data_IF_346220084396
#
_entry.id   IF_346220084396
#
_cell.length_a   1.000
_cell.length_b   1.000
_cell.length_c   1.000
_cell.angle_alpha   90.00
_cell.angle_beta   90.00
_cell.angle_gamma   90.00
#
_symmetry.space_group_name_H-M   'P 1'
#
loop_
_entity.id
_entity.type
_entity.pdbx_description
1 polymer ?
#
# COMPACT_ATOMS: atom_id res chain seq x y z
N UNK A 1 15.54 -24.66 33.02
CA UNK A 1 16.12 -23.82 31.79
C UNK A 1 15.53 -23.26 31.19
N UNK A 2 14.93 -22.09 31.02
CA UNK A 2 14.01 -21.56 30.14
C UNK A 2 13.98 -21.16 29.08
N UNK A 3 13.43 -21.41 28.14
CA UNK A 3 13.75 -21.20 26.88
C UNK A 3 13.31 -19.81 26.45
N UNK A 4 14.10 -19.02 26.11
CA UNK A 4 13.81 -17.74 25.61
C UNK A 4 13.16 -17.74 24.29
N UNK A 5 11.73 -17.50 24.75
CA UNK A 5 10.74 -17.52 22.98
C UNK A 5 11.60 -16.09 22.31
N UNK A 6 12.46 -16.51 21.28
CA UNK A 6 13.16 -15.57 20.13
C UNK A 6 11.42 -14.79 19.63
N UNK A 7 11.91 -13.74 20.25
CA UNK A 7 10.89 -12.47 19.43
C UNK A 7 11.32 -12.43 18.14
N UNK A 8 10.39 -12.41 17.49
CA UNK A 8 10.24 -12.11 16.07
C UNK A 8 10.75 -10.88 16.26
N UNK A 9 11.84 -10.26 15.59
CA UNK A 9 11.75 -8.75 15.02
C UNK A 9 10.80 -7.90 14.68
N UNK A 10 10.25 -6.92 14.90
CA UNK A 10 9.22 -6.38 14.40
C UNK A 10 9.59 -6.20 12.91
N UNK A 11 8.39 -6.26 12.36
CA UNK A 11 8.77 -6.10 11.01
C UNK A 11 8.92 -4.67 10.01
N UNK A 12 10.39 -4.89 9.51
CA UNK A 12 10.98 -3.35 9.35
C UNK A 12 10.03 -2.61 8.56
N UNK A 13 9.83 -1.39 8.46
CA UNK A 13 9.10 -0.34 8.00
C UNK A 13 9.46 0.46 6.72
N UNK A 14 8.96 -0.78 5.42
CA UNK A 14 9.64 0.63 4.03
C UNK A 14 8.67 1.60 3.79
N UNK A 15 7.72 2.30 4.53
CA UNK A 15 6.83 2.99 4.84
C UNK A 15 5.68 2.98 3.16
N UNK A 16 5.47 4.10 3.39
CA UNK A 16 4.26 4.19 1.49
C UNK A 16 5.09 4.65 0.50
N UNK A 17 4.62 4.36 -0.61
CA UNK A 17 5.38 4.77 -1.80
C UNK A 17 4.21 6.31 -2.09
N UNK A 18 5.20 7.63 -2.60
CA UNK A 18 4.38 8.69 -2.70
C UNK A 18 3.23 8.87 -1.89
N UNK A 19 3.47 9.18 -0.59
CA UNK A 19 2.54 8.88 0.83
C UNK A 19 1.69 10.64 0.30
N UNK A 20 1.83 11.58 -0.14
CA UNK A 20 1.35 12.97 -0.74
C UNK A 20 0.54 12.50 -1.58
N UNK A 21 0.72 11.56 -2.84
CA UNK A 21 -0.50 11.23 -3.74
C UNK A 21 -1.47 10.39 -3.10
N UNK A 22 -0.74 9.14 -2.15
CA UNK A 22 -1.87 8.49 -1.67
C UNK A 22 -3.07 9.00 -0.66
N UNK A 23 -2.58 10.21 -0.13
CA UNK A 23 -3.45 11.52 0.72
C UNK A 23 -4.49 12.12 -0.10
N UNK A 24 -3.75 12.51 -1.47
CA UNK A 24 -4.33 13.02 -2.73
C UNK A 24 -5.82 12.27 -2.67
N UNK A 25 -5.36 10.89 -3.14
CA UNK A 25 -6.32 10.17 -3.56
C UNK A 25 -7.30 9.90 -2.53
N UNK A 26 -7.39 9.84 -1.24
CA UNK A 26 -8.40 9.76 -0.16
C UNK A 26 -8.94 11.12 0.07
N UNK A 27 -8.30 12.41 -0.01
CA UNK A 27 -8.85 13.37 -0.25
C UNK A 27 -9.81 13.81 -1.38
N UNK A 28 -9.72 13.28 -2.34
CA UNK A 28 -10.26 13.26 -3.47
C UNK A 28 -11.80 12.41 -3.48
N UNK A 29 -11.56 11.56 -3.00
CA UNK A 29 -12.63 10.28 -2.94
C UNK A 29 -13.88 10.96 -1.71
N UNK A 30 -13.18 11.32 -0.84
CA UNK A 30 -13.84 12.08 0.64
C UNK A 30 -14.54 13.34 0.41
N UNK A 31 -14.06 14.30 -0.75
CA UNK A 31 -15.17 15.12 -1.45
C UNK A 31 -15.97 14.66 -2.43
N UNK A 32 -15.94 14.35 -3.33
CA UNK A 32 -16.51 13.09 -4.24
C UNK A 32 -17.67 12.35 -3.42
N UNK A 33 -17.56 11.66 -2.35
CA UNK A 33 -18.35 11.07 -1.89
C UNK A 33 -19.32 11.86 -0.97
N UNK A 34 -18.84 12.55 -0.32
CA UNK A 34 -19.16 13.72 0.99
C UNK A 34 -20.40 14.69 -0.13
N UNK A 35 -19.65 15.08 -1.06
CA UNK A 35 -20.61 16.23 -2.21
C UNK A 35 -21.93 15.52 -2.74
N UNK A 36 -21.33 14.50 -3.21
CA UNK A 36 -22.37 13.42 -3.88
C UNK A 36 -23.90 12.76 -2.73
N UNK A 37 -23.51 12.60 -1.99
CA UNK A 37 -24.17 12.34 -0.16
C UNK A 37 -25.03 13.53 0.03
N UNK A 38 -24.15 15.16 0.01
CA UNK A 38 -24.95 16.27 0.60
C UNK A 38 -26.07 16.47 -0.39
N UNK A 39 -25.58 16.61 -1.71
CA UNK A 39 -26.51 16.96 -2.75
C UNK A 39 -27.92 15.83 -2.74
N UNK A 40 -27.32 14.57 -2.72
CA UNK A 40 -28.63 13.93 -2.43
C UNK A 40 -29.74 13.97 -0.87
N UNK A 41 -29.18 14.22 -0.31
CA UNK A 41 -29.55 14.52 1.05
C UNK A 41 -30.48 16.08 1.30
N UNK A 42 -30.12 17.09 0.47
CA UNK A 42 -30.60 18.49 0.38
C UNK A 42 -32.03 18.22 -0.82
N UNK A 43 -31.51 17.60 -1.97
CA UNK A 43 -32.29 17.69 -3.01
C UNK A 43 -32.97 16.78 -3.36
N UNK A 44 -33.13 15.00 -2.45
CA UNK A 44 -33.98 14.09 -2.91
C UNK A 44 -35.62 13.84 -2.53
N UNK A 45 -36.13 15.14 -1.66
CA UNK A 45 -37.52 15.45 -1.48
C UNK A 45 -38.20 16.24 -3.40
N UNK A 46 -37.28 17.14 -3.68
CA UNK A 46 -37.76 17.64 -4.71
C UNK A 46 -37.10 17.20 -6.14
N UNK A 47 -36.19 16.31 -5.88
CA UNK A 47 -35.50 16.05 -7.56
C UNK A 47 -34.77 14.58 -6.96
N UNK A 48 -35.70 13.51 -6.90
CA UNK A 48 -35.50 12.38 -6.19
C UNK A 48 -34.10 11.81 -7.45
N UNK A 49 -34.99 11.47 -8.86
CA UNK A 49 -33.95 10.82 -10.07
C UNK A 49 -32.72 11.93 -10.07
N UNK A 50 -33.04 13.10 -10.58
CA UNK A 50 -31.77 13.90 -10.34
C UNK A 50 -30.54 13.51 -9.64
N UNK A 51 -30.97 14.10 -8.12
CA UNK A 51 -30.29 13.89 -6.91
C UNK A 51 -29.29 12.21 -6.69
N UNK A 52 -30.51 11.04 -7.34
CA UNK A 52 -29.89 9.64 -7.08
C UNK A 52 -29.22 9.91 -8.41
N UNK A 53 -29.11 10.18 -9.61
CA UNK A 53 -28.28 10.25 -10.32
C UNK A 53 -26.58 10.99 -10.24
N UNK A 54 -26.86 11.85 -9.78
CA UNK A 54 -25.60 12.88 -9.07
C UNK A 54 -24.59 12.04 -8.13
N UNK A 55 -25.39 11.58 -7.10
CA UNK A 55 -24.91 10.53 -6.28
C UNK A 55 -24.15 9.09 -6.56
N UNK A 56 -24.54 8.85 -7.91
CA UNK A 56 -24.20 7.57 -8.41
C UNK A 56 -22.79 7.72 -9.10
N UNK A 57 -23.02 9.17 -9.98
CA UNK A 57 -21.71 9.17 -10.59
C UNK A 57 -20.62 10.13 -9.72
N UNK A 58 -21.38 10.85 -8.67
CA UNK A 58 -20.05 11.51 -7.67
C UNK A 58 -19.49 10.11 -6.97
N UNK A 59 -20.64 8.73 -6.69
CA UNK A 59 -20.51 7.83 -5.74
C UNK A 59 -19.30 6.99 -6.41
N UNK A 60 -19.79 7.12 -7.78
CA UNK A 60 -18.42 5.73 -8.22
C UNK A 60 -17.32 6.66 -8.71
N UNK A 61 -17.03 7.86 -9.19
CA UNK A 61 -15.48 8.40 -9.33
C UNK A 61 -15.06 8.36 -7.91
N UNK A 62 -15.86 8.86 -6.61
CA UNK A 62 -14.87 8.71 -5.30
C UNK A 62 -14.63 6.99 -4.93
N UNK A 63 -15.64 5.56 -5.53
CA UNK A 63 -15.18 4.65 -5.52
C UNK A 63 -13.63 4.51 -6.01
N UNK A 64 -13.85 4.79 -7.34
CA UNK A 64 -12.31 4.44 -8.19
C UNK A 64 -11.46 5.29 -7.33
N UNK A 65 -11.62 6.08 -7.13
CA UNK A 65 -10.43 7.13 -6.07
C UNK A 65 -10.28 6.45 -5.00
N UNK A 66 -10.91 6.07 -4.21
CA UNK A 66 -10.68 5.12 -2.72
C UNK A 66 -10.19 4.00 -3.29
N UNK A 67 -10.40 3.24 -3.93
CA UNK A 67 -9.82 1.77 -4.52
C UNK A 67 -8.31 2.21 -5.07
N UNK A 68 -8.00 2.93 -5.33
CA UNK A 68 -6.65 3.48 -6.28
C UNK A 68 -5.98 3.80 -4.89
N UNK A 69 -6.46 4.84 -4.24
CA UNK A 69 -5.92 5.10 -2.69
C UNK A 69 -5.13 3.39 -1.97
N UNK A 70 -6.40 3.00 -1.86
CA UNK A 70 -6.20 1.44 -1.10
C UNK A 70 -5.18 0.60 -1.73
N UNK A 71 -4.93 0.73 -3.06
CA UNK A 71 -4.37 -0.02 -3.93
C UNK A 71 -2.56 0.55 -3.99
N UNK A 72 -2.47 1.75 -3.58
CA UNK A 72 -1.19 2.16 -3.53
C UNK A 72 -0.70 2.17 -2.15
N UNK A 73 -1.71 1.64 -0.81
CA UNK A 73 -1.43 1.53 0.39
C UNK A 73 -0.49 -0.24 0.39
N UNK A 74 -1.62 -0.92 -0.36
CA UNK A 74 -1.52 -2.05 -0.22
C UNK A 74 -0.62 -2.81 -0.88
N UNK A 75 -0.17 -2.18 -2.13
CA UNK A 75 0.87 -2.75 -2.91
C UNK A 75 2.54 -1.92 -2.23
N UNK A 76 2.32 -1.01 -1.45
CA UNK A 76 3.74 -0.31 -1.23
C UNK A 76 3.95 -1.06 0.10
N UNK A 77 2.72 -1.93 1.20
CA UNK A 77 3.15 -2.37 2.28
C UNK A 77 3.24 -3.93 2.05
N UNK A 78 2.25 -4.79 1.22
CA UNK A 78 2.08 -5.73 0.19
C UNK A 78 2.59 -6.43 -0.21
N UNK A 79 2.67 -5.77 -1.54
CA UNK A 79 3.12 -6.41 -2.60
C UNK A 79 4.54 -5.87 -3.20
N UNK A 80 5.07 -4.95 -2.57
CA UNK A 80 6.73 -4.59 -2.81
C UNK A 80 7.42 -6.09 -2.04
N UNK A 81 6.95 -6.20 -0.97
CA UNK A 81 7.42 -7.04 0.22
C UNK A 81 7.72 -8.37 -0.62
N UNK A 82 6.18 -8.81 -1.18
CA UNK A 82 5.95 -10.19 -2.17
C UNK A 82 7.31 -10.37 -2.81
N UNK A 83 7.07 -8.89 -3.85
CA UNK A 83 7.81 -8.93 -5.18
C UNK A 83 9.24 -8.89 -5.08
N UNK A 84 10.12 -8.60 -3.58
CA UNK A 84 11.25 -8.59 -3.47
C UNK A 84 11.28 -9.91 -2.80
N UNK A 85 10.71 -10.73 -2.35
CA UNK A 85 10.72 -12.23 -1.95
C UNK A 85 10.90 -13.47 -3.08
N UNK A 86 9.84 -12.85 -4.07
CA UNK A 86 10.21 -13.84 -5.34
C UNK A 86 11.51 -13.79 -5.83
N UNK A 87 11.51 -12.35 -6.05
CA UNK A 87 12.88 -12.08 -7.24
C UNK A 87 14.03 -12.41 -6.16
N UNK A 88 14.39 -11.93 -5.11
CA UNK A 88 15.49 -12.96 -4.19
C UNK A 88 15.45 -14.93 -4.44
N UNK A 89 14.29 -14.99 -3.94
CA UNK A 89 13.81 -16.95 -4.15
C UNK A 89 14.23 -17.13 -5.66
N UNK A 90 14.40 -16.08 -6.79
CA UNK A 90 14.51 -16.59 -7.98
C UNK A 90 15.96 -16.52 -8.02
N UNK A 91 16.79 -15.81 -7.37
CA UNK A 91 18.39 -15.47 -8.01
C UNK A 91 19.23 -17.42 -6.97
N UNK A 92 18.38 -17.66 -6.33
CA UNK A 92 18.90 -19.28 -5.67
C UNK A 92 19.88 -19.16 -4.62
N UNK A 93 20.05 -17.64 -4.00
CA UNK A 93 21.23 -17.91 -3.10
C UNK A 93 21.74 -18.38 -2.20
N UNK A 94 22.84 -19.10 -2.21
CA UNK A 94 23.66 -20.47 -0.94
C UNK A 94 23.26 -19.50 0.46
N UNK A 95 23.91 -18.13 0.17
CA UNK A 95 24.20 -17.54 1.17
C UNK A 95 25.45 -17.37 1.97
N UNK A 96 26.65 -17.56 0.90
CA UNK A 96 28.24 -16.80 0.90
C UNK A 96 28.52 -15.94 -0.53
N UNK A 97 27.61 -15.56 -0.79
CA UNK A 97 27.85 -14.87 -1.58
C UNK A 97 27.91 -13.13 -1.06
N UNK A 98 28.53 -12.73 -1.87
CA UNK A 98 29.02 -11.12 -2.13
C UNK A 98 28.14 -10.35 -2.76
N UNK A 99 27.25 -9.34 -2.36
CA UNK A 99 25.87 -9.06 -2.68
C UNK A 99 25.85 -7.10 -2.78
N UNK A 100 25.59 -6.80 -3.53
CA UNK A 100 25.45 -5.35 -3.50
C UNK A 100 24.03 -4.98 -3.80
N UNK A 101 23.52 -3.89 -3.06
CA UNK A 101 22.02 -3.09 -3.47
C UNK A 101 22.54 -1.77 -3.67
N UNK A 102 22.90 -1.70 -5.17
CA UNK A 102 22.80 -0.51 -5.66
C UNK A 102 21.51 0.30 -5.44
N UNK A 103 21.86 1.54 -4.10
CA UNK A 103 20.27 2.65 -3.97
C UNK A 103 19.15 1.93 -3.13
N UNK A 104 20.09 1.25 -1.92
CA UNK A 104 19.54 0.61 -0.97
C UNK A 104 17.99 1.42 -0.08
N UNK A 105 17.82 2.89 -0.32
CA UNK A 105 16.81 3.26 0.09
C UNK A 105 16.57 2.99 1.51
N UNK A 106 15.28 2.57 1.77
CA UNK A 106 14.66 2.43 2.93
C UNK A 106 15.23 0.87 3.42
N UNK A 107 16.18 0.01 2.52
CA UNK A 107 16.42 -1.22 2.80
C UNK A 107 15.96 -2.45 2.44
N UNK A 108 14.32 -2.05 1.76
CA UNK A 108 13.59 -3.26 1.01
C UNK A 108 14.40 -4.40 0.74
N UNK A 109 15.45 -4.17 -0.26
CA UNK A 109 16.06 -5.33 -1.14
C UNK A 109 17.38 -5.77 -0.27
N UNK A 110 18.40 -4.49 0.23
CA UNK A 110 19.20 -4.76 1.49
C UNK A 110 19.15 -5.97 2.79
N UNK A 111 17.92 -5.50 3.04
CA UNK A 111 17.00 -6.38 4.40
C UNK A 111 17.21 -7.86 3.73
N UNK A 112 16.21 -7.88 2.55
CA UNK A 112 15.84 -9.09 2.34
C UNK A 112 17.18 -10.01 2.02
N UNK A 113 17.90 -9.07 1.70
CA UNK A 113 19.42 -10.52 0.86
C UNK A 113 20.07 -10.64 2.09
N UNK A 114 20.12 -9.43 3.28
CA UNK A 114 21.06 -10.11 4.57
C UNK A 114 20.37 -11.01 5.26
N UNK A 115 19.21 -10.92 4.87
CA UNK A 115 18.24 -12.27 5.54
C UNK A 115 18.65 -13.28 5.08
N UNK A 116 19.17 -13.27 3.85
CA UNK A 116 19.40 -15.04 3.15
C UNK A 116 20.85 -14.95 3.16
N UNK A 117 21.50 -14.58 3.10
CA UNK A 117 23.12 -14.47 3.63
C UNK A 117 23.37 -15.19 4.82
N UNK A 118 24.43 -16.20 4.54
CA UNK A 118 24.74 -17.09 6.32
C UNK A 118 26.31 -16.60 6.44
N UNK A 119 27.09 -16.36 5.04
CA UNK A 119 28.83 -15.97 5.79
C UNK A 119 28.95 -15.15 4.72
N UNK A 120 28.34 -14.88 3.47
CA UNK A 120 28.23 -13.81 2.51
C UNK A 120 28.59 -12.91 3.15
N UNK A 121 28.65 -11.20 2.47
CA UNK A 121 28.66 -10.16 2.81
C UNK A 121 28.32 -9.16 1.50
#
# INVERSE_FOLDING_TARGET
MAEAVAQNPPSADYGIDAPVIVKRMFTRAAWCLGVGLAVYFINHNEYPDTSAKLLSVLGSIGLCFLAAGAFMVWSSKVGKVKMRDQLLDSLQLKGDEKVLDAGCGRGLMLIGLAKRLKSGK
#
